data_IF_843836769444
#
_entry.id   IF_843836769444
#
_cell.length_a   1.000
_cell.length_b   1.000
_cell.length_c   1.000
_cell.angle_alpha   90.00
_cell.angle_beta   90.00
_cell.angle_gamma   90.00
#
_symmetry.space_group_name_H-M   'P 1'
#
loop_
_entity.id
_entity.type
_entity.pdbx_description
1 polymer ?
#
# COMPACT_ATOMS: atom_id res chain seq x y z
N UNK A 1 12.16 -20.41 9.71
CA UNK A 1 12.76 -19.06 9.95
C UNK A 1 12.63 -18.10 11.03
N UNK A 2 13.61 -18.35 11.66
CA UNK A 2 14.17 -18.00 12.97
C UNK A 2 15.53 -16.96 12.37
N UNK A 3 15.51 -16.25 11.29
CA UNK A 3 17.04 -16.32 10.96
C UNK A 3 16.78 -14.80 10.71
N UNK A 4 15.88 -14.13 11.04
CA UNK A 4 15.90 -12.54 11.16
C UNK A 4 15.25 -12.07 11.89
N UNK A 5 15.80 -10.31 13.19
CA UNK A 5 15.29 -10.10 14.12
C UNK A 5 13.64 -9.25 13.17
N UNK A 6 12.75 -9.36 14.17
CA UNK A 6 11.76 -9.17 13.81
C UNK A 6 11.40 -7.50 13.03
N UNK A 7 12.56 -6.76 13.07
CA UNK A 7 12.23 -5.07 12.33
C UNK A 7 12.53 -5.83 10.96
N UNK A 8 14.16 -6.54 10.81
CA UNK A 8 14.23 -6.94 9.24
C UNK A 8 13.06 -7.86 8.24
N UNK A 9 12.39 -8.73 9.53
CA UNK A 9 10.89 -9.13 8.23
C UNK A 9 9.91 -8.16 8.20
N UNK A 10 10.17 -6.82 8.59
CA UNK A 10 8.74 -6.02 8.33
C UNK A 10 9.52 -5.09 7.47
N UNK A 11 10.75 -4.55 7.50
CA UNK A 11 11.62 -3.85 6.26
C UNK A 11 11.36 -4.91 5.34
N UNK A 12 11.83 -6.24 5.17
CA UNK A 12 12.28 -7.19 4.01
C UNK A 12 10.75 -6.99 3.49
N UNK A 13 9.75 -6.94 3.87
CA UNK A 13 7.89 -7.07 3.31
C UNK A 13 7.80 -5.62 3.20
N UNK A 14 8.18 -4.74 3.42
CA UNK A 14 8.44 -3.36 3.04
C UNK A 14 8.61 -3.52 1.30
N UNK A 15 10.44 -4.01 1.14
CA UNK A 15 10.75 -3.74 0.12
C UNK A 15 10.35 -4.46 -0.83
N UNK A 16 10.15 -6.01 -0.71
CA UNK A 16 9.05 -6.79 -1.35
C UNK A 16 8.01 -6.08 -2.06
N UNK A 17 7.24 -5.34 -1.19
CA UNK A 17 6.10 -4.89 -1.70
C UNK A 17 6.15 -3.45 -2.46
N UNK A 18 7.62 -2.94 -2.28
CA UNK A 18 7.85 -1.77 -3.14
C UNK A 18 8.20 -2.30 -4.89
N UNK A 19 8.92 -3.46 -4.88
CA UNK A 19 9.18 -4.13 -5.92
C UNK A 19 7.81 -4.36 -6.18
N UNK A 20 6.89 -5.23 -5.77
CA UNK A 20 5.91 -5.45 -6.19
C UNK A 20 4.80 -4.00 -6.90
N UNK A 21 5.04 -3.00 -6.66
CA UNK A 21 3.94 -1.67 -6.55
C UNK A 21 5.02 -1.19 -7.64
N UNK A 22 6.26 -1.49 -8.45
CA UNK A 22 7.28 -0.91 -9.13
C UNK A 22 6.24 -1.89 -10.12
N UNK A 23 6.52 -2.97 -10.40
CA UNK A 23 5.83 -4.16 -11.50
C UNK A 23 5.06 -3.77 -12.03
N UNK A 24 3.60 -3.40 -11.29
CA UNK A 24 2.69 -2.87 -12.02
C UNK A 24 2.93 -1.66 -13.13
N UNK A 25 3.73 -0.85 -13.41
CA UNK A 25 3.85 -0.41 -13.86
C UNK A 25 4.29 -1.19 -16.08
N UNK A 26 4.72 -2.31 -15.47
CA UNK A 26 5.29 -3.51 -16.72
C UNK A 26 4.49 -4.44 -16.60
N UNK A 27 4.02 -4.06 -18.30
CA UNK A 27 2.16 -5.00 -18.38
C UNK A 27 2.21 -6.22 -18.10
N UNK A 28 3.46 -7.26 -18.55
CA UNK A 28 3.66 -8.74 -18.38
C UNK A 28 3.88 -8.72 -16.65
N UNK A 29 4.29 -8.20 -16.45
CA UNK A 29 4.44 -8.26 -14.73
C UNK A 29 3.19 -8.22 -13.72
N UNK A 30 1.88 -8.03 -14.10
CA UNK A 30 1.08 -7.61 -13.96
C UNK A 30 0.62 -8.56 -12.66
N UNK A 31 0.27 -10.39 -13.10
CA UNK A 31 0.20 -11.16 -12.22
C UNK A 31 1.34 -11.53 -11.61
N UNK A 32 2.26 -11.35 -11.30
CA UNK A 32 3.32 -11.41 -10.18
C UNK A 32 3.43 -10.12 -9.36
N UNK A 33 3.05 -9.52 -9.78
CA UNK A 33 3.09 -7.92 -8.57
C UNK A 33 1.90 -8.09 -7.85
N UNK A 34 0.93 -8.92 -8.48
CA UNK A 34 -0.39 -9.09 -7.85
C UNK A 34 -0.29 -9.72 -6.18
N UNK A 35 0.52 -10.90 -7.10
CA UNK A 35 0.88 -12.22 -6.35
C UNK A 35 1.99 -11.49 -4.94
N UNK A 36 2.68 -10.63 -5.22
CA UNK A 36 4.22 -10.08 -4.07
C UNK A 36 2.95 -9.40 -3.48
N UNK A 37 2.27 -8.50 -4.26
CA UNK A 37 1.70 -7.34 -2.90
C UNK A 37 0.75 -8.20 -2.08
N UNK A 38 0.17 -8.86 -2.94
CA UNK A 38 -1.04 -9.66 -1.67
C UNK A 38 -0.54 -10.74 -0.72
N UNK A 39 0.61 -11.68 -0.71
CA UNK A 39 1.67 -12.51 -0.46
C UNK A 39 2.29 -11.66 0.91
N UNK A 40 3.25 -10.26 0.36
CA UNK A 40 3.94 -9.81 1.33
C UNK A 40 3.47 -8.58 2.19
N UNK A 41 1.96 -8.30 1.95
CA UNK A 41 0.54 -7.55 2.37
C UNK A 41 0.23 -8.03 4.03
N UNK A 42 -0.30 -9.26 3.18
CA UNK A 42 -0.79 -10.46 4.43
C UNK A 42 0.10 -11.02 5.59
N UNK A 43 1.16 -10.78 5.10
CA UNK A 43 2.29 -11.55 6.15
C UNK A 43 2.74 -10.49 6.54
N UNK A 44 2.83 -9.00 6.24
CA UNK A 44 3.16 -7.68 7.00
C UNK A 44 2.22 -7.31 7.89
N UNK A 45 1.20 -7.46 7.09
CA UNK A 45 0.04 -7.27 8.56
C UNK A 45 -0.56 -8.23 9.46
N UNK A 46 -0.09 -9.47 9.43
CA UNK A 46 0.50 -10.49 10.65
C UNK A 46 1.31 -10.31 11.37
N UNK A 47 2.17 -9.68 10.96
CA UNK A 47 3.89 -9.14 11.70
C UNK A 47 3.19 -8.24 12.79
N UNK A 48 2.55 -6.79 11.95
CA UNK A 48 2.16 -5.88 12.52
C UNK A 48 1.15 -6.15 13.74
N UNK A 49 -0.03 -6.77 13.86
CA UNK A 49 -0.69 -7.54 14.50
C UNK A 49 -0.03 -7.93 15.79
N UNK A 50 1.27 -8.86 15.38
CA UNK A 50 1.97 -9.39 16.70
C UNK A 50 2.38 -8.35 17.39
N UNK A 51 3.12 -7.97 16.69
CA UNK A 51 4.06 -6.24 17.56
C UNK A 51 3.17 -5.71 18.11
N UNK A 52 1.80 -5.18 17.72
CA UNK A 52 0.79 -4.56 18.36
C UNK A 52 0.52 -4.97 19.73
N UNK A 53 0.44 -6.35 19.16
CA UNK A 53 0.24 -7.07 20.75
C UNK A 53 0.76 -7.62 21.61
N UNK A 54 1.75 -7.71 21.47
CA UNK A 54 3.05 -7.73 22.60
C UNK A 54 3.92 -6.57 22.84
N UNK A 55 4.11 -5.67 22.61
CA UNK A 55 4.41 -4.33 22.93
C UNK A 55 3.46 -3.49 23.73
N UNK A 56 2.27 -3.76 23.45
CA UNK A 56 1.41 -2.96 24.20
C UNK A 56 1.03 -3.07 25.23
N UNK A 57 1.88 -3.91 26.14
CA UNK A 57 1.21 -4.52 27.63
C UNK A 57 0.24 -3.78 28.55
N UNK A 58 -0.20 -2.45 28.49
CA UNK A 58 -1.52 -1.94 29.01
C UNK A 58 -2.44 -1.94 28.31
N UNK A 59 -2.63 -1.86 27.00
CA UNK A 59 -3.53 -1.94 26.40
C UNK A 59 -4.59 -3.09 25.59
N UNK A 60 -3.12 -4.22 25.23
CA UNK A 60 -4.01 -5.41 24.76
C UNK A 60 -5.18 -5.54 23.63
N UNK A 61 -6.40 -5.61 23.75
CA UNK A 61 -7.32 -5.49 22.66
C UNK A 61 -7.81 -4.60 22.54
N UNK A 62 -7.24 -2.96 23.54
CA UNK A 62 -7.83 -2.07 22.94
C UNK A 62 -6.75 -1.40 21.87
N UNK A 63 -5.78 -1.88 21.44
CA UNK A 63 -4.37 -1.67 20.79
C UNK A 63 -4.94 -1.88 19.43
N UNK A 64 -5.89 -3.40 19.24
CA UNK A 64 -6.02 -3.99 18.02
C UNK A 64 -7.21 -2.56 17.24
N UNK A 65 -7.68 -2.49 18.78
CA UNK A 65 -9.29 -1.47 18.64
C UNK A 65 -8.33 -0.26 17.56
N UNK A 66 -7.72 0.32 18.49
CA UNK A 66 -6.84 1.60 17.66
C UNK A 66 -6.68 1.53 16.59
N UNK A 67 -5.46 0.64 16.04
CA UNK A 67 -5.00 0.09 14.95
C UNK A 67 -5.92 -0.14 13.62
N UNK A 68 -7.39 -1.34 14.00
CA UNK A 68 -8.52 -1.10 13.45
C UNK A 68 -9.02 0.22 12.63
N UNK A 69 -9.27 1.49 13.65
CA UNK A 69 -9.42 2.43 13.55
C UNK A 69 -8.94 3.55 12.58
N UNK A 70 -7.38 3.14 12.45
CA UNK A 70 -6.77 4.20 11.82
C UNK A 70 -6.62 3.57 10.71
N UNK A 71 -6.79 2.17 11.07
CA UNK A 71 -6.67 1.42 9.30
C UNK A 71 -8.24 2.21 8.68
N UNK A 72 -8.96 1.75 9.00
CA UNK A 72 -10.37 2.18 8.07
C UNK A 72 -10.28 3.88 7.77
N UNK A 73 -9.88 4.99 8.52
CA UNK A 73 -9.51 6.31 8.23
C UNK A 73 -8.30 5.99 7.01
N UNK A 74 -6.85 5.27 7.24
CA UNK A 74 -6.23 5.27 5.91
C UNK A 74 -7.18 4.69 4.70
N UNK A 75 -7.77 3.92 4.98
CA UNK A 75 -8.28 3.09 4.05
C UNK A 75 -9.25 4.63 2.98
N UNK A 76 -10.05 5.38 3.85
CA UNK A 76 -10.60 6.30 3.31
C UNK A 76 -9.73 7.50 2.72
N UNK A 77 -9.13 7.49 3.44
CA UNK A 77 -8.03 8.63 2.69
C UNK A 77 -7.48 7.70 1.45
N UNK A 78 -6.80 6.66 1.34
CA UNK A 78 -6.45 6.35 0.56
C UNK A 78 -7.55 5.80 -0.64
N UNK A 79 -8.82 5.72 -0.71
CA UNK A 79 -9.74 5.82 -1.92
C UNK A 79 -9.89 7.10 -2.17
N UNK A 80 -10.04 7.83 -1.66
CA UNK A 80 -10.17 9.49 -1.91
C UNK A 80 -9.14 9.93 -2.51
N UNK A 81 -7.99 9.40 -2.76
CA UNK A 81 -6.83 9.81 -3.23
C UNK A 81 -6.63 9.02 -4.87
N UNK A 82 -6.53 7.89 -4.75
CA UNK A 82 -7.15 7.34 -5.79
C UNK A 82 -8.36 7.66 -6.82
N UNK A 83 -9.25 8.26 -6.19
CA UNK A 83 -10.24 9.11 -7.37
C UNK A 83 -9.62 10.19 -7.88
N UNK A 84 -9.23 11.24 -6.76
CA UNK A 84 -8.57 12.25 -7.49
C UNK A 84 -7.44 12.17 -8.43
N UNK A 85 -6.45 11.09 -8.19
CA UNK A 85 -5.63 10.74 -8.59
C UNK A 85 -5.94 10.55 -10.69
N UNK A 86 -7.54 9.32 -10.25
CA UNK A 86 -7.84 8.80 -11.31
C UNK A 86 -8.36 9.98 -12.00
N UNK A 87 -9.25 10.56 -11.45
CA UNK A 87 -9.49 12.42 -12.33
C UNK A 87 -8.79 13.21 -13.06
N UNK A 88 -7.71 13.32 -12.19
CA UNK A 88 -6.16 14.07 -12.46
C UNK A 88 -5.80 13.17 -13.96
N UNK A 89 -5.76 12.33 -13.94
CA UNK A 89 -5.26 11.15 -14.78
C UNK A 89 -5.44 11.37 -16.56
N UNK A 90 -7.05 11.17 -16.17
CA UNK A 90 -8.07 11.24 -16.99
C UNK A 90 -7.90 12.58 -17.58
N UNK A 91 -8.17 13.63 -17.04
CA UNK A 91 -7.43 14.89 -17.70
C UNK A 91 -6.72 15.30 -18.44
N UNK A 92 -5.40 14.85 -17.65
CA UNK A 92 -4.45 14.61 -18.20
C UNK A 92 -4.39 14.14 -19.81
N UNK A 93 -4.89 12.90 -20.04
CA UNK A 93 -4.62 12.08 -21.16
C UNK A 93 -6.21 12.45 -21.78
N UNK A 94 -6.77 13.37 -21.21
CA UNK A 94 -7.68 13.78 -22.24
C UNK A 94 -8.75 12.62 -22.87
N UNK A 95 -9.22 11.70 -21.51
CA UNK A 95 -10.10 10.66 -22.28
C UNK A 95 -11.01 11.70 -21.26
N UNK A 96 -12.68 11.26 -21.67
CA UNK A 96 -13.82 11.34 -21.19
C UNK A 96 -13.96 10.45 -20.19
N UNK A 97 -14.34 11.68 -19.09
CA UNK A 97 -14.65 10.50 -17.97
C UNK A 97 -15.97 10.38 -18.32
N UNK A 98 -16.94 10.54 -18.82
CA UNK A 98 -18.26 10.44 -19.46
C UNK A 98 -18.01 8.38 -19.83
N UNK A 99 -17.27 8.30 -21.02
CA UNK A 99 -17.36 7.62 -21.56
C UNK A 99 -16.35 6.30 -20.53
N UNK A 100 -15.87 6.50 -19.30
CA UNK A 100 -15.70 6.10 -18.51
C UNK A 100 -16.17 5.29 -17.59
N UNK A 101 -17.42 6.00 -17.03
CA UNK A 101 -18.26 5.77 -16.43
C UNK A 101 -19.22 4.65 -17.22
N UNK A 102 -19.68 4.76 -18.40
CA UNK A 102 -20.39 4.06 -19.24
C UNK A 102 -19.70 2.75 -19.33
N UNK A 103 -18.64 2.22 -19.69
CA UNK A 103 -17.64 1.27 -19.82
C UNK A 103 -17.88 0.56 -18.02
N UNK A 104 -17.40 1.05 -17.09
CA UNK A 104 -17.80 0.62 -15.85
C UNK A 104 -19.30 0.29 -15.43
N UNK A 105 -20.32 1.01 -15.91
CA UNK A 105 -21.51 1.14 -15.69
C UNK A 105 -22.24 -0.48 -16.59
N UNK A 106 -21.48 -0.50 -17.49
CA UNK A 106 -21.48 -2.36 -18.43
C UNK A 106 -22.57 -1.48 -19.53
N UNK A 107 -22.71 0.14 -20.01
CA UNK A 107 -23.41 0.57 -20.92
C UNK A 107 -23.51 0.56 -22.51
N UNK A 108 -21.81 0.55 -22.56
CA UNK A 108 -21.27 0.35 -23.71
C UNK A 108 -19.73 -0.05 -23.84
N UNK A 109 -19.72 -1.25 -24.96
CA UNK A 109 -18.08 -1.26 -24.52
C UNK A 109 -17.40 -0.24 -25.38
N UNK A 110 -16.59 0.43 -24.54
CA UNK A 110 -15.89 1.63 -24.89
C UNK A 110 -14.87 1.38 -25.97
N UNK A 111 -14.52 1.90 -27.20
CA UNK A 111 -13.36 2.08 -28.33
C UNK A 111 -12.67 2.23 -26.88
N UNK A 112 -12.04 2.80 -26.09
CA UNK A 112 -11.08 3.64 -25.41
C UNK A 112 -10.73 2.27 -24.28
N UNK A 113 -11.36 1.28 -24.58
CA UNK A 113 -10.88 -0.02 -22.91
C UNK A 113 -9.62 0.02 -23.06
N UNK A 114 -8.57 0.07 -23.33
CA UNK A 114 -7.04 -0.13 -23.49
C UNK A 114 -6.45 0.84 -22.55
N UNK A 115 -6.96 2.49 -22.70
CA UNK A 115 -6.73 3.91 -22.17
C UNK A 115 -7.51 3.61 -20.89
N UNK A 116 -8.61 3.07 -20.62
CA UNK A 116 -9.33 3.30 -19.22
C UNK A 116 -8.51 2.28 -18.90
N UNK A 117 -7.90 0.85 -19.34
CA UNK A 117 -7.27 -0.25 -18.33
C UNK A 117 -5.99 0.93 -18.11
N UNK A 118 -4.95 1.16 -19.01
CA UNK A 118 -3.70 2.61 -19.02
C UNK A 118 -3.99 3.03 -17.59
N UNK A 119 -4.91 3.71 -17.47
CA UNK A 119 -4.97 5.22 -16.52
C UNK A 119 -5.38 4.36 -15.35
N UNK A 120 -6.50 3.06 -15.12
CA UNK A 120 -6.68 2.50 -13.63
C UNK A 120 -5.00 1.62 -13.55
N UNK A 121 -4.06 1.30 -14.30
CA UNK A 121 -2.97 1.05 -13.66
C UNK A 121 -2.03 1.88 -13.80
N UNK A 122 -1.86 2.84 -14.02
CA UNK A 122 -1.34 4.18 -13.23
C UNK A 122 -1.28 4.93 -11.97
N UNK A 123 -2.84 4.90 -12.26
CA UNK A 123 -3.21 5.23 -10.78
C UNK A 123 -3.07 4.65 -9.55
N UNK A 124 -3.42 3.18 -10.23
CA UNK A 124 -2.84 2.08 -9.04
C UNK A 124 -1.72 1.97 -8.53
N UNK A 125 -1.08 1.79 -9.60
CA UNK A 125 0.98 1.43 -9.48
C UNK A 125 1.40 3.07 -8.67
N UNK A 126 0.88 4.42 -9.03
CA UNK A 126 1.74 5.30 -8.40
C UNK A 126 1.33 5.50 -6.98
N UNK A 127 -0.27 5.14 -6.35
CA UNK A 127 -0.83 5.18 -4.83
C UNK A 127 0.41 3.65 -4.44
N UNK A 128 -0.06 2.77 -5.22
CA UNK A 128 0.98 1.49 -4.40
C UNK A 128 2.42 1.88 -3.93
N UNK A 129 2.93 2.25 -4.93
CA UNK A 129 3.97 2.64 -4.78
C UNK A 129 4.71 4.07 -3.81
N UNK A 130 3.86 5.22 -4.00
CA UNK A 130 3.82 5.57 -3.17
C UNK A 130 3.39 5.34 -1.44
N UNK A 131 2.40 4.33 -1.15
CA UNK A 131 2.30 4.05 -0.35
C UNK A 131 3.36 3.06 0.95
N UNK A 132 4.25 2.59 -0.56
CA UNK A 132 5.46 1.21 0.22
C UNK A 132 6.38 2.10 0.72
N UNK A 133 6.76 3.63 -0.34
CA UNK A 133 7.96 4.31 -0.17
C UNK A 133 7.53 5.03 1.08
N UNK A 134 5.68 5.96 1.43
CA UNK A 134 5.99 6.59 2.73
C UNK A 134 6.39 5.09 3.93
N UNK A 135 5.54 4.16 3.71
CA UNK A 135 5.67 2.87 4.91
C UNK A 135 7.49 2.75 4.83
N UNK A 136 8.17 2.77 4.48
CA UNK A 136 9.40 1.91 3.91
C UNK A 136 10.55 3.38 5.09
N UNK A 137 9.76 5.02 4.15
CA UNK A 137 10.65 5.98 5.59
C UNK A 137 9.89 6.09 7.03
N UNK A 138 8.96 5.04 7.12
CA UNK A 138 8.06 5.30 8.30
C UNK A 138 8.73 4.62 9.04
N UNK A 139 9.31 3.09 9.13
CA UNK A 139 10.23 1.85 9.36
C UNK A 139 11.34 2.52 9.56
N UNK A 140 12.42 3.25 8.70
CA UNK A 140 13.45 3.87 8.95
C UNK A 140 13.17 4.74 10.48
N UNK A 141 12.89 5.96 10.48
CA UNK A 141 12.44 6.36 11.12
C UNK A 141 12.22 5.65 12.76
N UNK A 142 11.38 4.57 12.92
CA UNK A 142 10.86 4.18 13.64
C UNK A 142 12.28 3.35 14.35
N UNK A 143 13.12 2.65 13.70
CA UNK A 143 14.23 2.05 14.12
C UNK A 143 15.29 2.79 14.22
N UNK A 144 15.44 4.19 13.39
CA UNK A 144 16.80 5.09 14.17
C UNK A 144 16.11 5.86 15.73
N UNK A 145 14.80 5.70 16.12
CA UNK A 145 14.07 6.21 17.46
C UNK A 145 14.32 5.44 18.29
N UNK A 146 14.36 3.55 17.93
CA UNK A 146 14.26 2.61 18.57
C UNK A 146 15.90 2.71 19.29
N UNK A 147 16.93 2.74 18.34
CA UNK A 147 18.52 2.81 18.44
C UNK A 147 19.11 3.78 19.49
N UNK A 148 18.09 5.26 19.25
CA UNK A 148 18.30 6.19 20.21
C UNK A 148 18.07 6.05 21.84
N UNK A 149 16.74 5.76 22.20
CA UNK A 149 16.71 5.57 23.29
C UNK A 149 17.16 4.24 23.90
N UNK A 150 17.93 3.09 23.37
CA UNK A 150 18.63 2.01 24.00
C UNK A 150 19.97 2.58 24.26
N UNK A 151 20.49 3.65 23.75
CA UNK A 151 21.81 4.42 24.22
C UNK A 151 21.71 4.33 26.28
N UNK A 152 22.72 3.27 26.44
CA UNK A 152 22.61 3.43 28.14
C UNK A 152 23.52 5.03 28.13
N UNK A 153 22.69 5.49 29.68
CA UNK A 153 23.15 6.68 30.19
C UNK A 153 24.40 6.66 30.77
N UNK A 154 25.98 6.96 30.41
CA UNK A 154 27.02 6.63 30.74
C UNK A 154 26.89 7.55 32.22
#
# INVERSE_FOLDING_TARGET
LRLFPKVEKVTLCGIALLIGAGLIFIPYCIPISGFLIGFFSNLNSSLLNKVAYTETTGLKDNSLLVKNRWGKLGSIFQQSLLFLLFISFCYFFKIPILSLLETITGKSIAPHLTDIVFVLRMTGGVILFGIAVCYLITLFFYEKGLKATQKPVE
#
